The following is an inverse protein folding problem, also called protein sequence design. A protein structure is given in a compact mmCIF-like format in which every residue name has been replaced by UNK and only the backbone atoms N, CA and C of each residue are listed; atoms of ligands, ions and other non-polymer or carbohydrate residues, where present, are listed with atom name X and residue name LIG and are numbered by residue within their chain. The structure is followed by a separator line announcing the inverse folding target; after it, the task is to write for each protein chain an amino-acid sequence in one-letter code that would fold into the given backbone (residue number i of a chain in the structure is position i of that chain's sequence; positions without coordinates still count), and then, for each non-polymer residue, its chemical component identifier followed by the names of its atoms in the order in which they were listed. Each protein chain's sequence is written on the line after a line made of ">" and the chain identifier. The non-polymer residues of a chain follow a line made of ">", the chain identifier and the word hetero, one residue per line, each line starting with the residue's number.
data_IF_949790317083
#
_entry.id   IF_949790317083
#
_cell.length_a   1.000
_cell.length_b   1.000
_cell.length_c   1.000
_cell.angle_alpha   90.00
_cell.angle_beta   90.00
_cell.angle_gamma   90.00
#
_symmetry.space_group_name_H-M   'P 1'
#
loop_
_entity.id
_entity.type
_entity.pdbx_description
1 polymer ?
#
# COMPACT_ATOMS: atom_id res chain seq x y z
N UNK A 1 3.41 11.51 20.70
CA UNK A 1 3.74 12.57 19.72
C UNK A 1 3.53 12.00 18.47
N UNK A 2 3.13 12.77 17.55
CA UNK A 2 3.06 11.80 15.97
C UNK A 2 4.33 11.90 15.43
N UNK A 3 4.00 10.37 14.81
CA UNK A 3 6.19 10.00 14.61
C UNK A 3 5.94 11.03 13.14
N UNK A 4 4.88 11.34 12.75
CA UNK A 4 4.93 12.05 11.30
C UNK A 4 5.06 13.48 11.31
N UNK A 5 4.98 14.49 12.48
CA UNK A 5 5.27 15.88 12.63
C UNK A 5 5.99 16.64 11.60
N UNK A 6 7.08 16.09 11.16
CA UNK A 6 7.91 16.94 9.36
C UNK A 6 7.16 16.59 8.42
N UNK A 7 6.20 15.99 8.13
CA UNK A 7 5.09 16.47 7.47
C UNK A 7 4.59 17.36 7.13
N UNK A 8 3.97 18.76 8.23
CA UNK A 8 3.50 19.67 8.07
C UNK A 8 5.07 20.78 7.33
N UNK A 9 4.38 21.34 6.28
CA UNK A 9 4.86 22.04 5.68
C UNK A 9 5.69 23.89 6.54
N UNK A 10 6.54 23.65 7.39
CA UNK A 10 7.07 24.88 7.78
C UNK A 10 7.02 26.12 7.23
N UNK A 11 6.22 27.36 7.49
CA UNK A 11 6.27 28.86 7.22
C UNK A 11 7.40 29.18 7.40
N UNK A 12 8.67 28.58 6.89
CA UNK A 12 10.07 29.19 7.38
C UNK A 12 10.88 28.95 6.10
N UNK A 13 11.34 29.33 5.09
CA UNK A 13 12.43 29.44 4.35
C UNK A 13 12.54 30.65 3.63
N UNK A 14 13.08 31.48 4.29
CA UNK A 14 13.51 32.61 3.91
C UNK A 14 15.07 32.50 3.66
N UNK A 15 15.50 32.86 2.54
CA UNK A 15 17.03 33.07 2.16
C UNK A 15 18.34 32.71 2.76
N UNK A 16 18.67 31.56 2.07
CA UNK A 16 19.93 32.12 1.94
C UNK A 16 20.61 31.02 0.69
N UNK A 17 20.54 31.91 -0.57
CA UNK A 17 21.48 31.46 -1.59
C UNK A 17 22.90 31.69 -1.64
N UNK A 18 23.69 30.89 -0.92
CA UNK A 18 24.93 31.06 -1.20
C UNK A 18 25.35 29.91 -2.51
N UNK A 19 26.44 30.85 -3.09
CA UNK A 19 27.06 30.51 -4.71
C UNK A 19 28.39 29.31 -4.17
N UNK A 20 28.59 28.38 -4.55
CA UNK A 20 29.56 27.58 -4.79
C UNK A 20 29.71 27.05 -6.23
N UNK A 21 30.09 27.88 -6.91
CA UNK A 21 30.64 26.99 -8.38
C UNK A 21 31.59 26.08 -7.75
N UNK A 22 31.18 24.56 -8.26
CA UNK A 22 32.65 23.68 -8.31
C UNK A 22 31.60 23.22 -9.69
N UNK A 23 32.78 22.85 -10.55
CA UNK A 23 32.74 22.52 -11.91
C UNK A 23 33.16 20.61 -11.53
N UNK A 24 31.44 19.74 -12.31
CA UNK A 24 31.89 18.52 -11.99
C UNK A 24 30.66 18.32 -13.40
N UNK A 25 31.21 17.76 -14.47
CA UNK A 25 30.58 17.96 -15.79
C UNK A 25 29.79 16.41 -16.08
N UNK A 26 29.12 15.98 -14.84
CA UNK A 26 28.11 14.88 -14.77
C UNK A 26 26.92 15.63 -15.09
N UNK A 27 25.46 15.21 -16.06
CA UNK A 27 24.45 16.15 -16.13
C UNK A 27 23.46 15.87 -14.78
N UNK A 28 23.65 17.00 -14.11
CA UNK A 28 22.89 17.03 -12.72
C UNK A 28 21.45 16.74 -13.63
N UNK A 29 21.39 15.75 -12.92
CA UNK A 29 19.71 15.04 -13.42
C UNK A 29 18.94 16.01 -12.13
N UNK A 30 17.86 17.24 -13.12
CA UNK A 30 17.29 18.05 -11.94
C UNK A 30 15.87 16.88 -11.36
N UNK A 31 15.90 17.15 -10.43
CA UNK A 31 14.92 16.62 -9.50
C UNK A 31 13.82 17.64 -9.24
N UNK A 32 13.05 17.41 -9.88
CA UNK A 32 11.63 18.12 -10.21
C UNK A 32 10.64 17.73 -9.71
N UNK A 33 9.48 18.18 -10.00
CA UNK A 33 7.94 17.45 -9.54
C UNK A 33 7.99 16.32 -10.12
N UNK A 34 8.16 16.36 -11.06
CA UNK A 34 7.57 15.35 -12.35
C UNK A 34 9.13 13.58 -11.75
N UNK A 35 10.16 14.39 -11.37
CA UNK A 35 10.95 13.23 -10.73
C UNK A 35 10.36 12.40 -9.64
N UNK A 36 10.20 13.44 -8.41
CA UNK A 36 9.47 12.88 -7.58
C UNK A 36 8.65 12.44 -7.42
N UNK A 37 7.51 12.89 -8.49
CA UNK A 37 6.53 11.91 -8.71
C UNK A 37 6.22 10.40 -9.08
N UNK A 38 7.34 10.39 -10.12
CA UNK A 38 7.92 8.97 -10.73
C UNK A 38 8.30 7.71 -9.70
N UNK A 39 9.27 8.69 -8.67
CA UNK A 39 9.66 7.95 -7.84
C UNK A 39 9.06 7.48 -6.78
N UNK A 40 7.69 8.21 -6.65
CA UNK A 40 6.72 7.94 -5.42
C UNK A 40 6.00 7.08 -5.88
N UNK A 41 5.56 6.80 -7.14
CA UNK A 41 5.05 5.89 -7.73
C UNK A 41 5.76 4.57 -7.84
N UNK A 42 6.75 4.66 -7.66
CA UNK A 42 7.85 3.62 -8.48
C UNK A 42 7.86 3.11 -6.70
N UNK A 43 8.33 3.57 -5.79
CA UNK A 43 8.17 3.20 -4.43
C UNK A 43 6.93 2.91 -3.56
N UNK A 44 6.05 3.11 -4.47
CA UNK A 44 4.17 2.60 -3.94
C UNK A 44 4.63 1.16 -4.75
N UNK A 45 4.46 1.22 -5.97
CA UNK A 45 4.27 -0.26 -6.68
C UNK A 45 5.55 -1.57 -6.08
N UNK A 46 6.42 -1.33 -5.34
CA UNK A 46 7.32 -1.97 -4.76
C UNK A 46 7.20 -2.04 -3.25
N UNK A 47 6.00 -1.38 -2.90
CA UNK A 47 5.29 -1.34 -1.58
C UNK A 47 6.62 -0.91 -0.29
N UNK A 48 7.09 0.07 -1.01
CA UNK A 48 8.18 0.61 0.09
C UNK A 48 7.29 2.09 0.28
N UNK A 49 5.83 1.80 1.45
CA UNK A 49 5.05 2.97 1.30
C UNK A 49 5.87 4.19 2.56
N UNK A 50 6.97 3.87 3.23
CA UNK A 50 7.35 5.05 4.12
C UNK A 50 8.52 6.08 3.15
N UNK A 51 8.48 5.35 2.13
CA UNK A 51 9.40 5.94 1.03
C UNK A 51 8.75 6.55 0.03
N UNK A 52 7.67 6.24 -0.36
CA UNK A 52 6.53 6.51 -1.12
C UNK A 52 5.86 7.65 -0.65
N UNK A 53 5.72 7.48 0.82
CA UNK A 53 5.09 9.02 1.60
C UNK A 53 6.18 10.21 1.74
N UNK A 54 7.36 9.58 1.88
CA UNK A 54 8.29 11.14 1.86
C UNK A 54 8.29 11.51 0.48
N UNK A 55 8.47 10.94 -0.62
CA UNK A 55 8.69 10.95 -1.69
C UNK A 55 7.23 12.28 -2.64
N UNK A 56 6.16 11.50 -1.86
CA UNK A 56 4.67 12.28 -1.90
C UNK A 56 4.94 13.81 -1.30
N UNK A 57 5.31 13.76 0.29
CA UNK A 57 5.65 14.81 0.47
C UNK A 57 7.12 16.04 -0.06
N UNK A 58 7.64 15.47 -0.81
CA UNK A 58 8.77 16.28 -1.87
C UNK A 58 7.58 16.90 -2.95
N UNK A 59 6.97 16.03 -3.68
CA UNK A 59 6.30 16.42 -4.68
C UNK A 59 5.16 17.94 -4.17
N UNK A 60 4.41 17.62 -2.49
CA UNK A 60 3.65 18.86 -2.30
C UNK A 60 4.70 19.57 -1.90
N UNK A 61 6.15 19.90 -1.91
CA UNK A 61 6.82 21.00 -1.10
C UNK A 61 7.13 21.99 -2.50
N UNK A 62 7.17 21.33 -4.14
CA UNK A 62 7.46 21.56 -5.58
C UNK A 62 5.65 22.50 -5.55
N UNK A 63 4.88 21.62 -5.74
CA UNK A 63 3.52 21.81 -5.96
C UNK A 63 2.03 21.63 -4.66
N UNK A 64 2.15 22.16 -3.63
CA UNK A 64 0.90 22.53 -3.07
C UNK A 64 -0.21 21.86 -3.52
N UNK A 65 -0.44 22.45 -4.85
CA UNK A 65 -1.74 22.02 -5.17
C UNK A 65 -2.17 20.91 -6.05
N UNK A 66 -1.16 19.50 -6.08
CA UNK A 66 -0.84 18.50 -6.39
C UNK A 66 -2.10 17.39 -6.02
N UNK A 67 -3.27 17.86 -6.22
CA UNK A 67 -4.05 16.58 -5.55
C UNK A 67 -4.28 14.82 -5.61
N UNK A 68 -3.22 14.67 -6.39
CA UNK A 68 -2.62 13.26 -6.48
C UNK A 68 -1.75 12.80 -5.44
N UNK A 69 -0.72 13.95 -5.13
CA UNK A 69 0.40 13.67 -4.46
C UNK A 69 -0.24 14.04 -3.01
N UNK A 70 -1.45 14.36 -2.54
CA UNK A 70 -2.34 14.49 -1.62
C UNK A 70 -2.92 13.26 -1.22
N UNK A 71 -3.18 12.48 -2.17
CA UNK A 71 -3.86 11.29 -2.36
C UNK A 71 -3.26 10.04 -2.20
N UNK A 72 -2.12 10.39 -2.82
CA UNK A 72 -0.66 9.16 -2.34
C UNK A 72 0.22 9.44 -1.13
N UNK A 73 -0.15 10.76 -0.24
CA UNK A 73 -0.03 10.46 1.12
C UNK A 73 -0.79 9.81 1.92
N UNK A 74 -2.46 9.84 1.60
CA UNK A 74 -2.89 9.46 2.53
C UNK A 74 -3.38 7.83 2.17
N UNK A 75 -2.80 7.55 0.81
CA UNK A 75 -3.32 5.69 0.87
C UNK A 75 -1.85 5.23 2.02
N UNK A 76 -0.95 6.02 1.57
CA UNK A 76 0.57 5.34 2.12
C UNK A 76 0.37 5.72 3.92
N UNK A 77 -0.36 6.30 4.47
CA UNK A 77 -0.64 6.00 5.75
C UNK A 77 -1.76 4.78 5.68
N UNK A 78 -2.41 4.65 5.42
CA UNK A 78 -3.48 3.28 4.57
C UNK A 78 -2.36 2.42 5.15
N UNK A 79 -1.62 2.17 4.23
CA UNK A 79 -1.08 1.26 3.90
C UNK A 79 0.50 0.68 4.89
N UNK A 80 0.64 1.76 5.98
CA UNK A 80 1.56 2.20 6.99
C UNK A 80 0.49 1.80 7.90
N UNK A 81 -0.85 1.66 8.15
CA UNK A 81 -1.96 1.37 9.66
C UNK A 81 -1.91 2.73 10.04
N UNK A 82 -1.24 3.85 10.14
CA UNK A 82 -1.46 4.64 10.43
C UNK A 82 -3.23 5.90 10.11
N UNK A 83 -4.00 5.37 10.53
CA UNK A 83 -5.56 5.70 10.04
C UNK A 83 -5.99 6.77 10.43
N UNK A 84 -5.56 7.29 11.93
CA UNK A 84 -5.91 8.30 12.40
C UNK A 84 -5.10 9.62 11.62
N UNK A 85 -3.86 9.12 11.73
CA UNK A 85 -3.55 9.96 10.73
C UNK A 85 -3.83 10.15 9.18
N UNK A 86 -3.92 9.22 8.67
CA UNK A 86 -4.86 8.78 7.20
C UNK A 86 -5.92 10.03 7.34
N UNK A 87 -6.69 9.70 7.90
CA UNK A 87 -8.15 10.57 8.23
C UNK A 87 -7.60 11.99 8.89
N UNK A 88 -6.73 12.57 9.19
CA UNK A 88 -6.52 13.50 9.40
C UNK A 88 -5.50 14.27 8.07
N UNK A 89 -4.43 13.99 7.33
CA UNK A 89 -4.16 14.57 6.01
C UNK A 89 -5.35 14.54 5.18
N UNK A 90 -6.72 13.71 4.99
CA UNK A 90 -7.83 13.17 4.18
C UNK A 90 -8.55 15.02 4.83
N UNK A 91 -8.32 14.87 5.69
CA UNK A 91 -9.35 16.30 6.06
C UNK A 91 -8.93 17.45 5.23
N UNK A 92 -7.41 17.65 6.34
CA UNK A 92 -6.91 18.56 5.61
C UNK A 92 -6.45 18.87 3.74
N UNK A 93 -6.59 17.62 3.30
CA UNK A 93 -6.69 17.79 1.78
C UNK A 93 -7.94 18.30 1.03
N UNK A 94 -8.86 17.81 2.08
CA UNK A 94 -10.43 17.84 1.65
C UNK A 94 -10.78 19.42 1.70
N UNK A 95 -9.72 20.19 2.37
CA UNK A 95 -10.65 21.32 2.64
C UNK A 95 -10.25 22.67 1.42
N UNK A 96 -8.98 21.89 0.30
CA UNK A 96 -8.12 22.82 -0.57
C UNK A 96 -8.74 21.83 -1.70
N UNK A 97 -9.67 20.37 -1.56
CA UNK A 97 -10.39 19.66 -2.69
C UNK A 97 -11.27 19.32 -2.46
N UNK A 98 -12.78 19.77 -2.35
CA UNK A 98 -13.57 19.16 -1.44
C UNK A 98 -14.32 17.82 -2.25
N UNK A 99 -14.14 17.73 -3.89
CA UNK A 99 -14.26 17.17 -4.46
C UNK A 99 -13.56 16.10 -5.25
N UNK A 100 -12.57 15.96 -4.30
CA UNK A 100 -11.80 15.06 -5.48
C UNK A 100 -11.91 13.81 -5.11
N UNK A 101 -12.30 12.94 -5.93
CA UNK A 101 -12.43 11.91 -5.79
C UNK A 101 -11.97 10.41 -5.03
N UNK A 102 -10.57 10.44 -5.39
CA UNK A 102 -9.51 9.78 -4.63
C UNK A 102 -9.58 9.97 -3.11
N UNK A 103 -9.16 11.49 -2.64
CA UNK A 103 -9.19 11.78 -1.74
C UNK A 103 -10.46 11.34 -0.64
N UNK A 104 -11.91 11.56 -1.21
CA UNK A 104 -12.83 10.89 -0.69
C UNK A 104 -13.10 9.70 -0.63
N UNK A 105 -12.59 8.56 -1.43
CA UNK A 105 -12.12 7.39 -1.34
C UNK A 105 -11.13 6.80 -0.51
N UNK A 106 -9.76 7.63 -0.53
CA UNK A 106 -8.73 7.46 0.44
C UNK A 106 -9.27 7.82 2.30
N UNK A 107 -10.19 8.70 2.58
CA UNK A 107 -10.84 9.16 3.53
C UNK A 107 -12.14 8.12 4.20
N UNK A 108 -12.51 7.54 2.97
CA UNK A 108 -13.80 6.49 3.34
C UNK A 108 -13.05 5.24 4.12
N UNK A 109 -11.72 4.68 3.07
CA UNK A 109 -11.20 3.54 3.85
C UNK A 109 -10.68 3.67 4.98
N UNK A 110 -9.65 4.71 5.48
CA UNK A 110 -9.61 5.58 6.97
C UNK A 110 -10.42 5.59 7.54
N UNK A 111 -11.74 6.31 7.71
CA UNK A 111 -12.66 5.74 8.33
C UNK A 111 -13.53 4.04 8.82
N UNK A 112 -13.45 3.48 7.95
CA UNK A 112 -13.77 2.17 7.59
C UNK A 112 -12.81 1.24 8.41
N UNK A 113 -11.28 1.38 8.53
CA UNK A 113 -10.34 0.92 9.09
C UNK A 113 -10.60 1.55 10.35
N UNK A 114 -10.95 2.46 10.47
CA UNK A 114 -11.12 3.07 12.57
C UNK A 114 -12.30 2.42 12.65
N UNK A 115 -13.50 1.94 12.44
CA UNK A 115 -14.61 1.63 12.56
C UNK A 115 -15.92 2.53 12.54
N UNK A 116 -15.87 3.79 12.10
CA UNK A 116 -16.33 4.74 11.32
C UNK A 116 -17.23 3.92 10.20
N UNK A 117 -18.27 3.35 10.11
CA UNK A 117 -18.47 2.49 9.07
C UNK A 117 -19.63 3.41 8.42
N UNK A 118 -20.23 4.46 9.23
CA UNK A 118 -21.39 5.12 8.73
C UNK A 118 -20.69 6.02 7.68
N UNK A 119 -19.57 6.95 8.32
CA UNK A 119 -19.13 7.96 7.85
C UNK A 119 -18.39 7.31 6.70
N UNK A 120 -17.44 6.44 6.48
CA UNK A 120 -16.85 5.45 5.63
C UNK A 120 -17.96 5.97 4.57
N UNK A 121 -18.91 5.15 4.76
CA UNK A 121 -20.21 4.72 3.39
C UNK A 121 -20.32 6.03 3.04
N UNK A 122 -20.75 7.21 3.47
CA UNK A 122 -21.10 8.37 2.67
C UNK A 122 -19.61 9.31 2.16
N UNK A 123 -18.91 9.05 2.37
CA UNK A 123 -17.48 9.69 1.76
C UNK A 123 -17.25 8.61 0.22
N UNK A 124 -17.24 7.32 1.01
CA UNK A 124 -17.66 6.57 -0.40
C UNK A 124 -18.72 6.26 -1.53
N UNK A 125 -19.58 6.94 -1.11
CA UNK A 125 -20.56 7.31 -1.74
C UNK A 125 -20.05 8.73 -3.04
N UNK A 126 -19.80 9.55 -1.96
CA UNK A 126 -19.40 10.89 -2.14
C UNK A 126 -18.36 10.43 -3.57
N UNK A 127 -17.65 9.71 -3.21
CA UNK A 127 -16.48 9.36 -4.06
C UNK A 127 -16.77 9.38 -5.85
N UNK A 128 -17.82 8.10 -5.80
CA UNK A 128 -18.03 7.73 -7.15
C UNK A 128 -19.02 8.57 -8.05
N UNK A 129 -19.37 9.63 -7.64
CA UNK A 129 -20.90 10.50 -7.66
C UNK A 129 -20.78 11.13 -9.26
N UNK A 130 -19.33 11.73 -9.25
CA UNK A 130 -19.49 12.76 -11.00
C UNK A 130 -18.00 12.68 -11.57
N UNK A 131 -17.26 12.06 -11.18
CA UNK A 131 -15.85 12.57 -12.16
C UNK A 131 -15.43 11.46 -12.97
N UNK A 132 -15.80 10.77 -13.21
CA UNK A 132 -15.42 9.14 -13.66
C UNK A 132 -15.14 8.16 -13.12
N UNK A 133 -14.91 6.83 -13.36
CA UNK A 133 -14.72 5.80 -12.50
C UNK A 133 -13.44 5.13 -12.76
N UNK A 134 -12.32 5.41 -11.78
CA UNK A 134 -10.98 4.65 -11.32
C UNK A 134 -11.40 3.12 -10.91
N UNK A 135 -10.41 2.53 -11.16
CA UNK A 135 -10.17 1.03 -10.34
C UNK A 135 -9.91 1.24 -8.69
N UNK A 136 -9.06 2.12 -8.40
CA UNK A 136 -8.91 2.60 -7.12
C UNK A 136 -10.11 2.51 -6.51
N UNK A 137 -11.12 3.77 -7.09
CA UNK A 137 -12.61 3.89 -6.56
C UNK A 137 -13.34 2.90 -5.90
N UNK A 138 -13.35 2.19 -6.88
CA UNK A 138 -13.99 0.74 -6.88
C UNK A 138 -13.43 -0.09 -5.65
N UNK A 139 -11.93 -0.44 -5.81
CA UNK A 139 -11.37 -0.85 -4.63
C UNK A 139 -11.73 -0.48 -2.89
N UNK A 140 -11.34 0.93 -3.27
CA UNK A 140 -12.18 1.70 -1.36
C UNK A 140 -13.02 1.11 -1.56
N UNK A 141 -13.98 1.24 -2.20
CA UNK A 141 -15.72 0.84 -1.83
C UNK A 141 -16.01 -0.45 -1.68
N UNK A 142 -15.42 -1.20 -2.50
CA UNK A 142 -14.96 -2.84 -1.79
C UNK A 142 -15.20 -2.85 -0.50
N UNK A 143 -13.88 -2.07 -0.06
CA UNK A 143 -13.38 -2.37 1.07
C UNK A 143 -14.13 -1.49 2.15
N UNK A 144 -14.89 -0.77 2.06
CA UNK A 144 -15.60 -0.41 3.09
C UNK A 144 -17.04 -1.17 2.93
N UNK A 145 -17.45 -1.70 1.96
CA UNK A 145 -18.39 -2.73 2.19
C UNK A 145 -18.41 -3.98 2.53
N UNK A 146 -16.92 -4.25 2.28
CA UNK A 146 -16.59 -5.77 3.05
C UNK A 146 -16.50 -5.33 4.80
N UNK A 147 -15.84 -4.11 4.94
CA UNK A 147 -15.78 -3.44 6.27
C UNK A 147 -17.39 -3.54 7.07
N UNK A 148 -18.36 -3.94 6.41
CA UNK A 148 -19.56 -3.21 7.06
C UNK A 148 -20.16 -5.02 6.26
N UNK A 149 -19.36 -5.80 5.97
CA UNK A 149 -19.89 -7.31 5.92
C UNK A 149 -20.79 -7.45 4.98
N UNK A 150 -20.93 -6.37 3.48
CA UNK A 150 -21.90 -6.03 2.57
C UNK A 150 -21.62 -7.12 1.85
N UNK A 151 -22.81 -7.70 1.43
CA UNK A 151 -22.04 -8.87 0.36
C UNK A 151 -21.65 -8.31 -1.58
N UNK A 152 -22.03 -6.93 -1.61
CA UNK A 152 -21.89 -6.09 -2.85
C UNK A 152 -20.70 -5.85 -3.14
N UNK A 153 -19.93 -6.49 -1.67
CA UNK A 153 -18.33 -5.95 -2.04
C UNK A 153 -17.36 -6.80 -3.12
N UNK A 154 -17.64 -8.03 -3.30
CA UNK A 154 -17.23 -8.51 -4.79
C UNK A 154 -17.94 -7.79 -5.79
N UNK A 155 -18.98 -7.27 -5.64
CA UNK A 155 -19.42 -6.85 -7.10
C UNK A 155 -17.76 -5.20 -7.89
N UNK A 156 -18.27 -4.72 -6.56
CA UNK A 156 -16.94 -3.73 -6.62
C UNK A 156 -15.73 -3.89 -6.77
N UNK A 157 -14.91 -5.07 -6.18
CA UNK A 157 -13.84 -5.39 -6.87
C UNK A 157 -13.67 -6.24 -8.20
N UNK A 158 -15.12 -6.55 -9.27
CA UNK A 158 -15.07 -7.04 -10.05
C UNK A 158 -14.77 -5.92 -11.02
N UNK A 159 -15.99 -4.97 -10.42
CA UNK A 159 -15.48 -3.97 -11.68
C UNK A 159 -14.53 -3.17 -11.46
N UNK A 160 -13.60 -2.91 -10.04
CA UNK A 160 -12.15 -2.72 -10.38
C UNK A 160 -11.46 -3.07 -10.93
N UNK A 161 -11.56 -4.61 -10.99
CA UNK A 161 -10.45 -5.06 -12.17
C UNK A 161 -10.87 -5.55 -13.39
N UNK A 162 -12.40 -5.27 -13.66
CA UNK A 162 -12.27 -5.11 -14.85
C UNK A 162 -12.19 -3.58 -15.65
N UNK A 163 -12.20 -2.48 -15.28
CA UNK A 163 -11.62 -1.51 -15.52
C UNK A 163 -10.32 -1.63 -15.70
N UNK A 164 -9.14 -2.50 -15.54
CA UNK A 164 -8.21 -2.62 -15.65
C UNK A 164 -7.43 -3.79 -15.75
N UNK A 165 -7.80 -4.80 -16.16
CA UNK A 165 -7.82 -6.23 -16.41
C UNK A 165 -6.65 -6.98 -16.66
N UNK A 166 -5.37 -6.31 -17.16
CA UNK A 166 -4.13 -6.40 -17.49
C UNK A 166 -3.04 -5.69 -16.32
N UNK A 167 -3.66 -5.02 -15.21
CA UNK A 167 -3.04 -4.34 -14.83
C UNK A 167 -3.25 -5.35 -13.32
N UNK A 168 -1.43 -5.61 -12.72
CA UNK A 168 -0.92 -6.43 -11.80
C UNK A 168 -1.31 -5.67 -10.60
N UNK A 169 -0.73 -4.35 -10.61
CA UNK A 169 -0.63 -3.34 -9.35
C UNK A 169 -2.51 -3.15 -8.56
N UNK A 170 -2.95 -3.41 -9.23
CA UNK A 170 -4.96 -3.22 -9.12
C UNK A 170 -5.09 -4.69 -8.08
N UNK A 171 -4.71 -5.40 -8.86
CA UNK A 171 -4.40 -7.14 -7.90
C UNK A 171 -3.83 -6.89 -7.16
N UNK A 172 -2.91 -6.70 -7.19
CA UNK A 172 -2.22 -6.18 -5.90
C UNK A 172 -2.74 -5.92 -4.69
N UNK A 173 -3.15 -4.48 -4.98
CA UNK A 173 -4.12 -3.56 -4.24
C UNK A 173 -5.27 -4.72 -3.97
N UNK A 174 -6.04 -5.27 -4.53
CA UNK A 174 -7.05 -5.77 -3.66
C UNK A 174 -6.45 -7.10 -2.96
N UNK A 175 -5.79 -7.88 -3.52
CA UNK A 175 -4.65 -8.78 -2.46
C UNK A 175 -4.63 -8.39 -0.95
N UNK A 176 -3.96 -7.16 -0.82
CA UNK A 176 -3.30 -6.38 0.16
C UNK A 176 -4.97 -6.20 1.30
N UNK A 177 -5.87 -5.58 0.46
CA UNK A 177 -7.10 -5.46 0.97
C UNK A 177 -7.80 -6.97 1.63
N UNK A 178 -7.65 -7.61 1.11
CA UNK A 178 -8.56 -8.84 1.56
C UNK A 178 -7.73 -9.69 2.70
N UNK A 179 -6.10 -9.63 2.53
CA UNK A 179 -5.36 -9.67 3.32
C UNK A 179 -5.65 -9.07 4.98
N UNK A 180 -5.84 -7.87 4.85
CA UNK A 180 -6.00 -6.89 5.80
C UNK A 180 -6.95 -7.80 6.58
N UNK A 181 -8.35 -8.20 5.94
CA UNK A 181 -10.06 -8.70 6.18
C UNK A 181 -9.34 -10.31 6.42
N UNK A 182 -8.03 -10.89 6.48
CA UNK A 182 -7.63 -12.35 6.88
C UNK A 182 -8.26 -13.27 5.57
N UNK A 183 -9.22 -12.61 4.54
CA UNK A 183 -9.40 -13.50 3.80
C UNK A 183 -8.05 -13.84 2.69
N UNK A 184 -7.55 -14.71 2.99
CA UNK A 184 -6.28 -15.21 2.64
C UNK A 184 -6.14 -15.77 1.62
N UNK A 185 -6.86 -16.43 1.15
CA UNK A 185 -7.28 -17.59 0.24
C UNK A 185 -7.49 -17.00 -0.95
N UNK A 186 -8.82 -15.56 -0.72
CA UNK A 186 -8.88 -14.89 -2.06
C UNK A 186 -7.62 -14.32 -2.29
N UNK A 187 -6.93 -13.50 -1.32
CA UNK A 187 -5.37 -12.98 -1.33
C UNK A 187 -5.17 -13.61 -2.29
N UNK A 188 -4.87 -15.00 -2.09
CA UNK A 188 -4.10 -15.76 -3.06
C UNK A 188 -4.09 -15.90 -4.20
N UNK A 189 -5.32 -16.03 -4.26
CA UNK A 189 -5.86 -16.38 -5.76
C UNK A 189 -5.26 -15.11 -6.52
N UNK A 190 -5.51 -13.68 -6.41
CA UNK A 190 -5.68 -12.31 -6.44
C UNK A 190 -4.05 -12.16 -7.00
N UNK A 191 -3.05 -12.49 -5.75
CA UNK A 191 -1.77 -12.25 -6.17
C UNK A 191 -0.90 -13.27 -7.64
N UNK A 192 -2.13 -14.39 -7.53
CA UNK A 192 -1.55 -15.61 -8.77
C UNK A 192 -2.13 -15.29 -9.72
N UNK A 193 -3.24 -14.64 -10.00
CA UNK A 193 -3.62 -13.36 -10.87
C UNK A 193 -2.45 -12.63 -11.47
N UNK A 194 -2.11 -11.45 -10.28
CA UNK A 194 -1.50 -10.47 -10.80
C UNK A 194 0.28 -10.99 -11.39
N UNK A 195 0.74 -12.59 -10.78
CA UNK A 195 1.96 -12.81 -11.15
C UNK A 195 1.56 -13.55 -12.75
N UNK A 196 0.60 -13.89 -12.89
CA UNK A 196 0.15 -13.82 -15.06
C UNK A 196 0.47 -12.58 -15.36
N UNK A 197 0.05 -11.60 -14.97
CA UNK A 197 0.13 -10.21 -15.73
C UNK A 197 1.52 -9.90 -15.29
N UNK A 198 2.56 -10.28 -14.78
CA UNK A 198 3.84 -9.73 -14.78
C UNK A 198 4.21 -10.46 -13.56
N UNK A 199 5.01 -11.54 -14.01
CA UNK A 199 5.93 -12.36 -12.82
C UNK A 199 7.15 -11.64 -12.17
N UNK A 200 7.51 -10.43 -13.16
CA UNK A 200 8.95 -9.78 -12.83
C UNK A 200 8.71 -8.93 -11.57
N UNK A 201 7.69 -8.96 -11.18
CA UNK A 201 7.47 -7.45 -9.83
C UNK A 201 7.59 -8.54 -8.59
N UNK A 202 9.08 -8.73 -7.72
CA UNK A 202 9.31 -8.95 -6.54
C UNK A 202 8.28 -8.52 -5.46
N UNK A 203 7.72 -7.97 -4.91
CA UNK A 203 6.33 -7.30 -4.40
C UNK A 203 5.26 -8.63 -4.39
N UNK A 204 5.03 -8.85 -5.39
CA UNK A 204 4.00 -9.98 -5.56
C UNK A 204 4.24 -11.66 -5.18
N UNK A 205 5.75 -11.91 -5.30
CA UNK A 205 6.48 -13.07 -4.30
C UNK A 205 5.95 -13.27 -2.91
N UNK A 206 6.37 -11.36 -2.95
CA UNK A 206 6.62 -11.53 -1.31
C UNK A 206 5.12 -11.33 -0.54
N UNK A 207 4.50 -10.72 -1.75
CA UNK A 207 2.94 -10.96 -0.73
C UNK A 207 2.34 -12.21 -0.97
N UNK A 208 2.51 -13.16 -2.51
CA UNK A 208 2.13 -14.69 -2.34
C UNK A 208 2.78 -15.22 -1.16
N UNK A 209 4.21 -15.52 -1.04
CA UNK A 209 4.75 -15.72 0.39
C UNK A 209 4.03 -16.15 1.33
N UNK A 210 3.21 -14.49 1.78
CA UNK A 210 2.87 -13.93 3.25
C UNK A 210 1.42 -14.63 3.24
N UNK A 211 0.52 -14.85 1.97
CA UNK A 211 -0.44 -15.41 1.97
C UNK A 211 -0.36 -16.88 2.19
N UNK A 212 0.50 -17.73 1.77
CA UNK A 212 1.04 -19.20 1.92
C UNK A 212 1.04 -19.14 3.22
N UNK A 213 2.08 -18.37 3.99
CA UNK A 213 2.31 -18.53 5.51
C UNK A 213 1.34 -18.45 6.18
N UNK A 214 0.21 -17.80 5.71
CA UNK A 214 -0.74 -17.47 7.30
C UNK A 214 -1.88 -18.63 6.91
N UNK A 215 -1.90 -19.20 5.62
CA UNK A 215 -2.56 -20.36 5.28
C UNK A 215 -2.06 -21.84 5.78
N UNK A 216 -0.53 -21.18 6.42
CA UNK A 216 -0.05 -22.64 6.96
C UNK A 216 0.55 -23.43 5.61
N UNK A 217 0.71 -23.21 4.61
CA UNK A 217 1.51 -23.54 3.27
C UNK A 217 3.43 -23.15 3.93
N UNK A 218 4.22 -24.03 4.18
CA UNK A 218 5.39 -23.54 4.49
C UNK A 218 6.14 -23.40 3.63
N UNK A 219 6.48 -24.84 2.94
CA UNK A 219 7.13 -24.81 1.47
C UNK A 219 6.84 -23.99 0.44
N UNK A 220 5.71 -24.05 -0.09
CA UNK A 220 5.64 -22.99 -0.79
C UNK A 220 5.38 -21.12 -0.69
N UNK A 221 5.37 -21.14 0.83
CA UNK A 221 6.00 -19.58 1.35
C UNK A 221 7.47 -19.69 0.81
N UNK A 222 8.62 -20.42 1.13
CA UNK A 222 9.37 -20.77 1.51
C UNK A 222 10.23 -20.19 -0.54
N UNK A 223 9.63 -21.23 -1.20
CA UNK A 223 9.76 -21.12 -2.55
C UNK A 223 9.34 -19.48 -2.80
N UNK A 224 8.32 -18.95 -2.53
CA UNK A 224 7.67 -17.62 -3.15
C UNK A 224 8.81 -16.06 -2.93
N UNK A 225 9.04 -16.36 -1.11
CA UNK A 225 10.09 -15.64 -0.87
C UNK A 225 11.45 -15.69 -1.35
N UNK A 226 12.04 -17.02 -1.95
CA UNK A 226 13.12 -16.89 -2.45
C UNK A 226 12.74 -16.71 -3.94
N UNK A 227 11.54 -16.44 -4.32
CA UNK A 227 11.69 -15.66 -5.70
C UNK A 227 11.63 -14.24 -5.57
N UNK A 228 10.60 -13.62 -4.64
CA UNK A 228 10.86 -12.16 -4.02
C UNK A 228 12.39 -11.75 -3.67
N UNK A 229 13.12 -12.54 -2.83
CA UNK A 229 14.64 -12.23 -3.18
C UNK A 229 15.34 -11.96 -4.17
N UNK A 230 14.86 -12.67 -5.15
CA UNK A 230 16.04 -12.76 -6.88
C UNK A 230 15.46 -11.35 -7.27
N UNK A 231 14.37 -11.10 -7.11
CA UNK A 231 14.14 -9.59 -7.86
C UNK A 231 14.05 -8.73 -7.29
N UNK A 232 14.46 -8.69 -5.47
CA UNK A 232 14.48 -7.65 -4.68
C UNK A 232 15.89 -8.63 -3.71
N UNK A 233 17.16 -8.03 -4.40
CA UNK A 233 18.11 -8.11 -3.67
C UNK A 233 18.57 -7.34 -2.78
N UNK A 234 17.84 -5.64 -2.47
CA UNK A 234 18.47 -4.85 -1.88
C UNK A 234 17.39 -4.54 -0.26
N UNK A 235 16.13 -5.94 -0.66
CA UNK A 235 15.18 -5.74 0.37
C UNK A 235 15.00 -6.82 1.78
N UNK A 236 15.49 -6.52 3.03
CA UNK A 236 15.77 -7.50 3.80
C UNK A 236 14.65 -8.20 4.18
N UNK A 237 13.54 -7.75 3.48
CA UNK A 237 11.67 -8.38 4.22
C UNK A 237 11.84 -9.92 3.75
N UNK A 238 12.58 -10.26 2.55
CA UNK A 238 12.40 -11.64 2.44
C UNK A 238 13.35 -12.62 2.98
N UNK A 239 15.00 -11.48 3.35
CA UNK A 239 15.20 -12.31 4.36
C UNK A 239 14.79 -12.75 5.47
N UNK A 240 13.76 -11.46 6.17
CA UNK A 240 13.25 -11.90 7.42
C UNK A 240 12.22 -12.63 7.50
N UNK A 241 11.16 -13.18 5.98
CA UNK A 241 10.40 -13.83 6.38
C UNK A 241 10.88 -14.98 6.15
N UNK A 242 12.01 -15.72 5.58
CA UNK A 242 12.62 -16.73 5.15
C UNK A 242 12.91 -16.99 6.94
N UNK A 243 13.48 -16.23 7.99
CA UNK A 243 14.00 -16.34 9.08
C UNK A 243 13.24 -17.10 9.98
N UNK A 244 12.33 -16.15 9.71
CA UNK A 244 10.59 -16.32 10.27
C UNK A 244 10.27 -17.86 10.11
N UNK A 245 10.00 -17.93 8.65
CA UNK A 245 9.49 -19.57 8.55
C UNK A 245 10.72 -20.49 9.38
N UNK A 246 11.83 -20.48 9.36
CA UNK A 246 12.54 -21.40 9.33
C UNK A 246 12.24 -21.76 11.48
N UNK A 247 11.91 -20.36 11.92
CA UNK A 247 12.00 -20.53 13.55
C UNK A 247 10.70 -20.90 13.89
N UNK A 248 9.70 -20.94 13.12
CA UNK A 248 8.35 -21.61 12.87
C UNK A 248 8.61 -22.75 12.71
N UNK A 249 9.23 -23.35 11.72
CA UNK A 249 9.60 -24.72 11.23
C UNK A 249 10.09 -25.99 12.97
N UNK A 250 11.12 -24.77 12.94
CA UNK A 250 11.67 -25.35 14.36
C UNK A 250 10.98 -25.48 15.77
N UNK A 251 9.70 -24.38 16.01
CA UNK A 251 9.23 -24.60 17.00
C UNK A 251 8.19 -26.19 17.07
N UNK A 252 7.51 -26.02 15.86
CA UNK A 252 6.44 -27.13 15.42
C UNK A 252 7.22 -28.46 15.46
N UNK A 253 8.27 -28.98 15.33
CA UNK A 253 9.37 -30.13 15.13
C UNK A 253 9.30 -30.24 16.87
N UNK A 254 9.97 -29.32 17.29
CA UNK A 254 10.34 -29.71 19.19
C UNK A 254 9.09 -29.72 19.52
N UNK A 255 8.11 -29.05 19.59
CA UNK A 255 6.66 -29.52 19.94
C UNK A 255 5.64 -30.88 19.83
N UNK A 256 6.15 -31.07 18.19
CA UNK A 256 6.04 -32.80 17.95
C UNK A 256 6.47 -33.86 18.62
N UNK A 257 8.25 -33.59 18.89
CA UNK A 257 8.63 -34.37 19.43
C UNK A 257 8.23 -34.40 21.37
N UNK A 258 8.54 -33.56 21.79
CA UNK A 258 8.08 -32.95 23.34
C UNK A 258 6.28 -33.84 23.57
N UNK A 259 5.61 -33.83 22.82
CA UNK A 259 4.29 -34.86 22.35
C UNK A 259 4.74 -36.46 22.26
N UNK A 260 5.65 -36.38 21.56
CA UNK A 260 5.92 -37.95 21.83
C UNK A 260 6.39 -38.46 22.99
N UNK A 261 7.21 -38.03 23.75
CA UNK A 261 7.69 -37.69 25.00
C UNK A 261 6.93 -37.81 26.12
N UNK A 262 5.88 -37.39 25.77
CA UNK A 262 4.96 -37.24 26.90
C UNK A 262 4.04 -38.27 26.75
N UNK A 263 4.09 -38.62 25.56
CA UNK A 263 2.76 -40.01 25.43
C UNK A 263 3.20 -41.66 25.41
N UNK A 264 4.84 -41.54 25.61
CA UNK A 264 5.46 -42.92 25.98
C UNK A 264 5.81 -42.81 27.53
#
# INVERSE_FOLDING_TARGET
>A
MSRFNNLEFGEQFDGQLHSRQQSDSQPRLFKDENYYRAQAQTAFENGLFEEALRLYARVLEFNPRDAVAWSGQVRMLIELNEFEEAKKWADKALERFPDEPELLAAKAVALARLGDLQAAMVYSDASIGERGETPYLWLARGEVQMARKEKRAEYCFDKAFGLAPKNWFIRWLGARIHCYYKKFALALKLVQEALSCDAAQGVLWMQLGLCQQALGLVEPARTSFQHARQFDTQSHKADDALRALYQLGFWNRLRSRLQHLVRG
#
